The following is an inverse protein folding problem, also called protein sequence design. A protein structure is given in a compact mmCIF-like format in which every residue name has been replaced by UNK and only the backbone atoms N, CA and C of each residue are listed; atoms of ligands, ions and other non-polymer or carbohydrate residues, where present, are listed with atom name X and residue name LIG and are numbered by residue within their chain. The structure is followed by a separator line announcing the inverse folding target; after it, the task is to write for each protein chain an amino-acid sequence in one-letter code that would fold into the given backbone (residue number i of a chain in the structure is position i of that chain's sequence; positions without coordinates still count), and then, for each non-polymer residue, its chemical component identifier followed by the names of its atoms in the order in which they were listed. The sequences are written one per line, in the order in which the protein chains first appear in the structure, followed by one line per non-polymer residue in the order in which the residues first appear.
data_IF_137644649953
#
_entry.id   IF_137644649953
#
_cell.length_a   1.000
_cell.length_b   1.000
_cell.length_c   1.000
_cell.angle_alpha   90.00
_cell.angle_beta   90.00
_cell.angle_gamma   90.00
#
_symmetry.space_group_name_H-M   'P 1'
#
loop_
_entity.id
_entity.type
_entity.pdbx_description
1 polymer ?
#
# COMPACT_ATOMS: atom_id res chain seq x y z
N UNK A 1 -5.60 -13.78 -26.75
CA UNK A 1 -4.18 -13.13 -26.60
C UNK A 1 -3.84 -11.68 -26.75
N UNK A 2 -4.12 -10.59 -28.18
CA UNK A 2 -3.56 -9.39 -28.43
C UNK A 2 -4.67 -8.60 -27.25
N UNK A 3 -5.74 -8.85 -27.01
CA UNK A 3 -6.46 -7.82 -25.94
C UNK A 3 -6.14 -7.90 -24.75
N UNK A 4 -5.87 -8.99 -23.93
CA UNK A 4 -5.04 -9.29 -22.35
C UNK A 4 -3.89 -8.46 -22.41
N UNK A 5 -2.72 -9.15 -23.59
CA UNK A 5 -1.66 -8.02 -23.97
C UNK A 5 -1.13 -6.71 -24.07
N UNK A 6 -2.77 -5.89 -24.20
CA UNK A 6 -2.77 -4.46 -24.29
C UNK A 6 -3.75 -4.20 -23.34
N UNK A 7 -4.36 -4.74 -22.26
CA UNK A 7 -4.51 -4.41 -20.85
C UNK A 7 -3.47 -3.82 -20.10
N UNK A 8 -2.61 -5.43 -20.10
CA UNK A 8 -1.48 -5.29 -18.69
C UNK A 8 -0.34 -4.21 -19.58
N UNK A 9 -0.47 -3.90 -20.92
CA UNK A 9 0.47 -2.44 -20.77
C UNK A 9 0.22 -1.01 -20.59
N UNK A 10 -1.10 -1.46 -19.79
CA UNK A 10 -1.89 -0.23 -19.26
C UNK A 10 -1.68 -0.18 -17.68
N UNK A 11 -0.78 -1.60 -16.99
CA UNK A 11 -0.66 -1.81 -15.51
C UNK A 11 0.36 -0.68 -15.08
N UNK A 12 0.73 -0.86 -13.61
CA UNK A 12 1.69 0.37 -13.23
C UNK A 12 3.25 -0.21 -13.77
N UNK A 13 3.71 0.83 -14.30
CA UNK A 13 5.08 0.68 -15.00
C UNK A 13 6.33 -0.16 -13.55
N UNK A 14 5.93 1.03 -12.58
CA UNK A 14 6.88 1.09 -11.40
C UNK A 14 6.50 -0.19 -10.97
N UNK A 15 5.47 -0.64 -10.18
CA UNK A 15 5.36 -1.79 -9.94
C UNK A 15 5.96 -3.65 -10.70
N UNK A 16 6.25 -3.31 -11.99
CA UNK A 16 6.60 -4.09 -12.85
C UNK A 16 7.76 -4.19 -12.93
N UNK A 17 8.72 -2.89 -12.95
CA UNK A 17 9.54 -2.80 -12.52
C UNK A 17 10.46 -3.58 -11.41
N UNK A 18 9.69 -3.09 -10.33
CA UNK A 18 10.29 -3.77 -8.94
C UNK A 18 9.47 -4.82 -9.00
N UNK A 19 8.93 -5.55 -9.60
CA UNK A 19 8.66 -7.00 -9.65
C UNK A 19 9.99 -7.65 -10.02
N UNK A 20 10.33 -6.85 -11.32
CA UNK A 20 11.65 -7.78 -12.08
C UNK A 20 13.00 -7.87 -11.00
N UNK A 21 13.06 -6.11 -10.36
CA UNK A 21 14.60 -5.94 -10.05
C UNK A 21 14.21 -7.68 -8.68
N UNK A 22 13.04 -7.34 -7.74
CA UNK A 22 13.10 -8.39 -6.78
C UNK A 22 13.38 -10.01 -7.12
N UNK A 23 13.25 -10.00 -8.16
CA UNK A 23 12.73 -11.61 -9.09
C UNK A 23 14.42 -11.65 -9.17
N UNK A 24 14.91 -10.61 -9.90
CA UNK A 24 16.16 -11.06 -10.19
C UNK A 24 17.58 -11.13 -8.84
N UNK A 25 17.10 -10.00 -7.35
CA UNK A 25 17.60 -9.87 -6.45
C UNK A 25 17.34 -11.62 -5.69
N UNK A 26 16.04 -11.93 -5.84
CA UNK A 26 15.74 -13.42 -5.67
C UNK A 26 16.24 -14.84 -5.82
N UNK A 27 16.33 -14.66 -7.34
CA UNK A 27 17.27 -15.16 -8.25
C UNK A 27 18.46 -15.53 -7.69
N UNK A 28 19.13 -14.44 -7.44
CA UNK A 28 20.82 -14.34 -6.99
C UNK A 28 20.98 -14.73 -5.56
N UNK A 29 19.76 -14.56 -4.82
CA UNK A 29 20.16 -15.11 -3.67
C UNK A 29 19.54 -16.64 -3.52
N UNK A 30 18.99 -16.95 -4.41
CA UNK A 30 18.90 -18.63 -4.74
C UNK A 30 19.52 -19.22 -5.29
N UNK A 31 20.57 -18.70 -5.99
CA UNK A 31 21.80 -19.10 -6.92
C UNK A 31 23.05 -19.35 -5.33
N UNK A 32 22.72 -18.12 -4.53
CA UNK A 32 24.18 -18.10 -3.01
C UNK A 32 22.73 -19.33 -2.68
N UNK A 33 22.39 -19.22 -2.11
CA UNK A 33 21.50 -20.61 -1.25
C UNK A 33 21.63 -21.91 -1.89
N UNK A 34 21.48 -22.01 -3.20
CA UNK A 34 22.07 -23.85 -3.92
C UNK A 34 23.55 -23.86 -3.86
N UNK A 35 24.76 -23.07 -3.80
CA UNK A 35 26.18 -23.33 -3.36
C UNK A 35 25.94 -23.59 -2.11
N UNK A 36 25.40 -22.65 -1.11
CA UNK A 36 26.20 -22.42 0.41
C UNK A 36 25.60 -23.24 1.01
N UNK A 37 24.22 -23.50 0.93
CA UNK A 37 22.77 -23.99 2.34
C UNK A 37 22.93 -23.17 3.05
N UNK A 38 22.75 -21.80 2.74
CA UNK A 38 22.60 -20.95 4.03
C UNK A 38 21.26 -20.99 4.55
N UNK A 39 20.75 -20.80 5.60
CA UNK A 39 19.04 -20.89 6.01
C UNK A 39 19.01 -19.21 5.99
N UNK A 40 19.72 -18.42 6.39
CA UNK A 40 19.71 -17.13 6.43
C UNK A 40 19.49 -16.69 5.25
N UNK A 41 20.12 -16.82 3.72
CA UNK A 41 20.53 -16.62 2.59
C UNK A 41 18.84 -17.32 2.20
N UNK A 42 18.48 -18.45 2.56
CA UNK A 42 17.32 -18.78 2.05
C UNK A 42 16.06 -17.75 2.49
N UNK A 43 15.79 -17.63 3.84
CA UNK A 43 15.05 -16.59 4.20
C UNK A 43 14.63 -15.32 3.48
N UNK A 44 15.80 -14.66 2.90
CA UNK A 44 16.37 -13.50 2.29
C UNK A 44 15.77 -13.99 1.00
N UNK A 45 16.35 -14.83 -0.10
CA UNK A 45 15.25 -15.25 -1.23
C UNK A 45 13.93 -15.37 -0.60
N UNK A 46 13.25 -16.02 0.27
CA UNK A 46 12.01 -16.30 0.03
C UNK A 46 11.79 -14.54 0.52
N UNK A 47 11.70 -14.03 0.81
CA UNK A 47 11.56 -12.53 1.33
C UNK A 47 11.46 -11.76 -0.40
N UNK A 48 12.71 -11.99 -1.34
CA UNK A 48 12.92 -11.21 -2.56
C UNK A 48 11.90 -11.78 -3.38
N UNK A 49 11.62 -13.21 -3.15
CA UNK A 49 9.92 -13.45 -4.03
C UNK A 49 8.96 -13.33 -3.27
N UNK A 50 8.97 -13.06 -2.38
CA UNK A 50 7.20 -12.61 -1.96
C UNK A 50 7.50 -11.19 -2.53
N UNK A 51 8.25 -10.53 -2.51
CA UNK A 51 7.80 -8.87 -2.95
C UNK A 51 7.94 -8.75 -4.46
N UNK A 52 8.84 -9.73 -4.92
CA UNK A 52 7.99 -9.98 -6.19
C UNK A 52 7.06 -10.26 -6.97
N UNK A 53 6.81 -11.00 -6.52
CA UNK A 53 5.28 -11.64 -6.48
C UNK A 53 4.36 -10.90 -6.02
N UNK A 54 4.09 -10.18 -4.75
CA UNK A 54 3.51 -8.72 -4.98
C UNK A 54 3.44 -7.79 -5.58
N UNK A 55 4.05 -7.02 -6.07
CA UNK A 55 4.51 -6.56 -7.20
C UNK A 55 3.91 -6.63 -8.59
N UNK A 56 4.02 -7.91 -8.49
CA UNK A 56 3.35 -8.50 -10.18
C UNK A 56 2.22 -8.42 -9.93
N UNK A 57 1.58 -9.20 -8.91
CA UNK A 57 0.16 -8.94 -8.55
C UNK A 57 -0.22 -7.44 -8.48
N UNK A 58 0.28 -6.70 -7.96
CA UNK A 58 -0.14 -5.19 -7.72
C UNK A 58 0.03 -4.59 -9.25
N UNK A 59 0.71 -5.35 -10.45
CA UNK A 59 1.19 -4.87 -11.90
C UNK A 59 -0.39 -5.77 -12.67
N UNK A 60 -0.61 -6.62 -12.64
CA UNK A 60 -1.99 -7.41 -13.07
C UNK A 60 -2.70 -6.70 -12.52
N UNK A 61 -3.19 -6.16 -11.08
CA UNK A 61 -4.22 -5.69 -10.72
C UNK A 61 -4.42 -4.58 -10.92
N UNK A 62 -3.49 -3.94 -11.34
CA UNK A 62 -3.88 -2.50 -11.77
C UNK A 62 -4.22 -2.01 -13.21
N UNK A 63 -3.76 -3.07 -13.73
CA UNK A 63 -4.09 -3.35 -15.25
C UNK A 63 -5.38 -3.60 -15.38
N UNK A 64 -5.69 -4.95 -14.96
CA UNK A 64 -7.41 -5.39 -15.08
C UNK A 64 -8.29 -4.09 -14.51
N UNK A 65 -8.07 -3.41 -13.54
CA UNK A 65 -8.82 -2.54 -12.99
C UNK A 65 -9.26 -1.04 -13.76
N UNK A 66 -8.31 -1.21 -14.23
CA UNK A 66 -8.15 0.10 -15.66
C UNK A 66 -9.51 -0.24 -16.47
N UNK A 67 -9.71 -1.31 -16.76
CA UNK A 67 -11.27 -2.09 -17.75
C UNK A 67 -12.80 -0.82 -17.90
N UNK A 68 -13.28 -0.78 -18.60
CA UNK A 68 -14.26 0.20 -18.40
C UNK A 68 -15.43 -0.42 -17.95
N UNK A 69 -16.15 0.35 -17.61
CA UNK A 69 -17.57 -0.25 -16.83
C UNK A 69 -18.68 -0.91 -17.65
N UNK A 70 -19.20 -1.62 -17.76
CA UNK A 70 -20.24 -2.64 -17.91
C UNK A 70 -21.35 -3.11 -17.43
N UNK A 71 -22.36 -3.45 -18.18
CA UNK A 71 -23.77 -3.70 -17.20
C UNK A 71 -23.77 -4.82 -15.83
N UNK A 72 -22.35 -5.33 -16.07
CA UNK A 72 -22.66 -6.47 -15.09
C UNK A 72 -21.68 -5.71 -13.67
N UNK A 73 -20.71 -4.65 -14.35
CA UNK A 73 -19.68 -3.76 -12.82
C UNK A 73 -20.27 -2.51 -13.75
N UNK A 74 -21.39 -1.64 -12.58
CA UNK A 74 -21.62 -0.47 -13.58
C UNK A 74 -20.45 0.77 -13.08
N UNK A 75 -19.63 0.57 -11.81
CA UNK A 75 -18.92 1.08 -11.25
C UNK A 75 -17.48 1.12 -11.75
N UNK A 76 -17.39 -0.40 -12.33
CA UNK A 76 -16.32 -0.88 -13.20
C UNK A 76 -15.23 -1.43 -12.54
N UNK A 77 -14.18 -1.65 -12.45
CA UNK A 77 -13.09 -2.66 -12.31
C UNK A 77 -12.38 -2.07 -11.22
N UNK A 78 -12.21 -1.15 -10.51
CA UNK A 78 -11.60 -0.33 -9.80
C UNK A 78 -10.90 -1.48 -8.29
N UNK A 79 -11.54 -1.45 -7.80
CA UNK A 79 -11.81 -2.52 -6.48
C UNK A 79 -10.84 -3.88 -6.72
N UNK A 80 -10.80 -4.10 -7.92
CA UNK A 80 -10.34 -5.57 -8.21
C UNK A 80 -8.60 -5.75 -8.43
N UNK A 81 -8.17 -4.39 -7.95
CA UNK A 81 -6.94 -4.32 -7.90
C UNK A 81 -6.32 -4.69 -6.73
N UNK A 82 -7.65 -4.55 -5.03
CA UNK A 82 -7.19 -4.86 -4.04
C UNK A 82 -7.65 -6.71 -3.98
N UNK A 83 -8.76 -7.03 -4.76
CA UNK A 83 -8.84 -8.86 -4.82
C UNK A 83 -7.76 -9.13 -5.23
N UNK A 84 -7.26 -8.85 -6.42
CA UNK A 84 -5.75 -9.40 -6.78
C UNK A 84 -4.88 -9.27 -5.81
N UNK A 85 -4.51 -8.10 -5.20
CA UNK A 85 -3.19 -8.47 -4.46
C UNK A 85 -3.54 -9.34 -2.98
N UNK A 86 -5.03 -9.57 -2.71
CA UNK A 86 -5.23 -10.47 -1.52
C UNK A 86 -4.60 -11.84 -2.20
N UNK A 87 -4.70 -12.14 -3.24
CA UNK A 87 -3.78 -13.70 -3.65
C UNK A 87 -2.51 -13.66 -3.55
N UNK A 88 -1.67 -12.39 -3.84
CA UNK A 88 -0.15 -11.88 -3.88
C UNK A 88 -0.23 -12.37 -2.13
N UNK A 89 -1.02 -11.68 -1.45
CA UNK A 89 -0.76 -12.20 0.45
C UNK A 89 -0.81 -13.24 0.60
N UNK A 90 -1.81 -14.44 -0.23
CA UNK A 90 -1.77 -15.91 0.36
C UNK A 90 -0.57 -16.48 -0.17
N UNK A 91 0.36 -15.71 -0.97
CA UNK A 91 1.77 -16.87 -1.35
C UNK A 91 2.82 -16.41 -0.17
N UNK A 92 2.51 -14.63 -0.15
CA UNK A 92 3.82 -14.36 0.63
C UNK A 92 3.71 -15.06 2.41
N UNK A 93 2.77 -15.02 2.51
CA UNK A 93 2.12 -15.80 3.48
C UNK A 93 2.36 -17.55 3.88
N UNK A 94 2.31 -18.04 2.41
CA UNK A 94 3.47 -19.16 2.17
C UNK A 94 5.22 -19.12 2.24
N UNK A 95 5.18 -18.31 1.57
CA UNK A 95 6.78 -18.21 1.94
C UNK A 95 7.23 -17.70 3.19
N UNK A 96 6.51 -17.45 4.07
CA UNK A 96 6.69 -16.62 5.06
C UNK A 96 7.01 -17.95 6.20
N UNK A 97 5.93 -18.46 5.80
CA UNK A 97 5.74 -19.91 7.13
C UNK A 97 6.53 -20.96 6.65
N UNK A 98 7.09 -21.09 5.10
CA UNK A 98 8.54 -21.98 4.51
C UNK A 98 9.67 -21.52 5.69
N UNK A 99 9.78 -19.96 5.27
CA UNK A 99 10.82 -19.21 6.11
C UNK A 99 11.35 -19.98 7.59
N UNK A 100 9.59 -20.00 8.15
CA UNK A 100 9.90 -20.29 9.77
C UNK A 100 10.49 -21.41 9.85
N UNK A 101 10.00 -22.70 9.13
CA UNK A 101 9.80 -23.83 9.33
C UNK A 101 11.06 -24.10 9.43
N UNK A 102 11.79 -23.97 8.15
CA UNK A 102 13.03 -24.88 7.58
C UNK A 102 14.20 -23.27 8.83
N UNK A 103 14.04 -21.82 9.51
CA UNK A 103 14.50 -21.94 10.18
C UNK A 103 14.65 -22.63 11.62
N UNK A 104 13.29 -23.24 12.04
CA UNK A 104 13.26 -23.87 13.63
C UNK A 104 13.58 -25.34 13.04
N UNK A 105 13.63 -26.18 11.87
CA UNK A 105 14.37 -27.31 11.55
C UNK A 105 16.03 -26.96 11.44
N UNK A 106 16.32 -26.00 10.96
CA UNK A 106 18.20 -25.42 11.25
C UNK A 106 18.46 -25.45 12.75
N UNK A 107 17.41 -24.85 13.65
CA UNK A 107 17.87 -24.83 15.30
C UNK A 107 17.96 -26.33 15.54
N UNK A 108 16.94 -27.12 15.26
CA UNK A 108 17.06 -28.28 15.76
C UNK A 108 17.99 -29.38 15.32
N UNK A 109 18.41 -29.44 13.93
CA UNK A 109 19.21 -29.62 13.22
C UNK A 109 20.40 -28.89 12.69
N UNK A 110 21.21 -28.18 13.71
CA UNK A 110 22.69 -26.89 13.25
C UNK A 110 23.61 -28.07 11.86
N UNK A 111 23.52 -27.24 11.06
CA UNK A 111 24.50 -27.64 10.35
C UNK A 111 26.16 -27.19 11.16
N UNK A 112 27.17 -27.98 10.81
CA UNK A 112 28.26 -26.95 11.08
C UNK A 112 28.45 -26.05 10.25
N UNK A 113 28.70 -24.63 11.30
CA UNK A 113 28.53 -23.97 10.66
C UNK A 113 29.71 -23.66 9.41
N UNK A 114 29.28 -23.37 8.32
CA UNK A 114 30.10 -23.48 7.35
C UNK A 114 31.52 -22.43 7.17
N UNK A 115 32.62 -23.65 7.15
CA UNK A 115 33.70 -22.48 7.38
C UNK A 115 34.58 -22.62 6.36
N UNK A 116 33.83 -22.85 4.74
CA UNK A 116 34.60 -22.42 3.46
C UNK A 116 34.14 -20.91 3.49
N UNK A 117 35.59 -20.42 3.23
CA UNK A 117 35.71 -19.09 2.90
C UNK A 117 35.44 -18.54 1.89
N UNK A 118 35.23 -19.38 0.92
CA UNK A 118 34.51 -19.07 -0.45
C UNK A 118 32.69 -18.52 -0.28
N UNK A 119 32.29 -20.01 0.61
CA UNK A 119 30.94 -19.35 0.38
C UNK A 119 30.48 -18.21 1.56
N UNK A 120 30.79 -17.98 2.38
CA UNK A 120 31.17 -16.90 3.36
C UNK A 120 31.42 -15.74 2.37
N UNK A 121 32.26 -15.16 1.76
CA UNK A 121 32.50 -14.30 0.17
C UNK A 121 31.00 -14.28 -0.48
N UNK A 122 30.31 -15.81 -1.15
CA UNK A 122 29.21 -15.69 -1.64
C UNK A 122 28.30 -14.81 -1.02
N UNK A 123 27.89 -15.77 0.52
CA UNK A 123 27.18 -14.91 1.01
C UNK A 123 27.18 -13.67 1.13
N UNK A 124 27.92 -13.04 2.24
CA UNK A 124 28.24 -11.75 2.26
C UNK A 124 28.26 -10.81 1.33
N UNK A 125 28.79 -11.20 0.17
CA UNK A 125 28.28 -9.84 -1.03
C UNK A 125 27.17 -10.10 -2.30
N UNK A 126 26.15 -11.75 -1.42
CA UNK A 126 24.80 -11.22 -2.56
C UNK A 126 24.02 -9.90 -1.21
N UNK A 127 24.53 -10.67 0.02
CA UNK A 127 23.40 -9.27 0.76
C UNK A 127 23.78 -8.49 0.87
N UNK A 128 25.28 -8.20 0.53
CA UNK A 128 25.81 -7.08 0.70
C UNK A 128 25.33 -5.86 -0.41
N UNK A 129 24.82 -6.62 -1.53
CA UNK A 129 24.33 -5.70 -2.87
C UNK A 129 23.14 -5.79 -2.65
N UNK A 130 22.42 -6.85 -1.95
CA UNK A 130 20.95 -6.83 -1.83
C UNK A 130 20.68 -5.23 -0.94
N UNK A 131 21.54 -5.63 0.68
CA UNK A 131 21.36 -4.29 1.42
C UNK A 131 21.24 -2.87 0.60
N UNK A 132 22.55 -2.66 0.03
CA UNK A 132 22.46 -1.57 -0.51
C UNK A 132 21.26 -0.92 -1.40
N UNK A 133 20.67 -2.27 -2.48
CA UNK A 133 19.81 -1.69 -3.24
C UNK A 133 17.87 -1.88 -2.59
N UNK A 134 18.07 -2.69 -1.62
CA UNK A 134 17.15 -2.08 -0.44
C UNK A 134 17.14 -1.10 0.02
N UNK A 135 18.47 -0.08 0.77
CA UNK A 135 18.66 1.01 1.20
C UNK A 135 18.42 1.76 0.45
N UNK A 136 18.55 2.19 -0.50
CA UNK A 136 18.13 2.88 -1.71
C UNK A 136 16.80 3.01 -1.89
N UNK A 137 16.26 1.62 -1.95
CA UNK A 137 14.25 1.82 -1.91
C UNK A 137 14.40 2.80 -0.48
N UNK A 138 14.43 1.76 0.42
CA UNK A 138 13.73 2.41 1.90
C UNK A 138 14.22 4.02 1.91
N UNK A 139 15.33 4.28 1.45
CA UNK A 139 15.55 6.25 0.93
C UNK A 139 14.37 6.91 0.19
N UNK A 140 14.21 6.22 -0.71
CA UNK A 140 12.96 6.89 -1.65
C UNK A 140 11.54 6.98 -0.98
N UNK A 141 11.77 5.80 -0.61
CA UNK A 141 9.90 5.85 0.31
C UNK A 141 9.95 6.22 1.96
N UNK A 142 10.92 6.57 2.19
CA UNK A 142 11.23 7.60 3.22
C UNK A 142 11.04 8.77 3.17
N UNK A 143 11.86 9.57 1.80
CA UNK A 143 11.73 10.68 1.26
C UNK A 143 10.00 10.75 0.97
N UNK A 144 9.04 10.09 0.00
CA UNK A 144 8.38 10.05 0.25
C UNK A 144 6.96 10.51 1.75
N UNK A 145 7.65 9.86 2.63
CA UNK A 145 6.64 9.77 4.45
C UNK A 145 7.33 11.81 4.71
N UNK A 146 8.68 11.83 4.48
CA UNK A 146 8.83 13.08 4.63
C UNK A 146 7.99 14.15 3.82
N UNK A 147 8.36 14.20 2.35
CA UNK A 147 7.17 15.04 1.73
C UNK A 147 5.62 15.31 2.13
N UNK A 148 5.29 14.24 2.56
CA UNK A 148 3.81 13.98 2.91
C UNK A 148 4.01 14.78 4.54
N UNK A 149 4.97 14.28 5.48
CA UNK A 149 4.89 15.16 6.01
C UNK A 149 5.21 16.82 6.40
N UNK A 150 5.40 17.15 5.25
CA UNK A 150 6.40 18.53 4.94
C UNK A 150 7.02 18.73 5.06
N UNK A 151 8.26 18.02 5.89
CA UNK A 151 9.67 18.00 6.60
C UNK A 151 10.56 17.75 4.91
N UNK A 152 11.83 18.62 6.01
CA UNK A 152 13.57 18.51 4.66
C UNK A 152 13.24 16.87 4.26
N UNK A 153 13.53 17.01 3.10
CA UNK A 153 13.37 15.29 2.71
C UNK A 153 15.52 15.24 1.66
N UNK A 154 16.11 16.34 2.57
CA UNK A 154 17.72 16.37 2.00
C UNK A 154 18.74 15.42 3.12
N UNK A 155 19.63 14.79 2.74
CA UNK A 155 20.45 14.17 3.57
C UNK A 155 20.17 12.65 3.70
N UNK A 156 20.66 12.17 5.16
CA UNK A 156 19.93 11.23 5.96
C UNK A 156 18.65 10.94 6.44
N UNK A 157 17.97 12.29 6.36
CA UNK A 157 16.68 12.37 7.19
C UNK A 157 15.46 11.29 6.62
N UNK A 158 15.56 11.39 5.58
CA UNK A 158 14.85 9.97 4.68
C UNK A 158 14.74 8.52 5.11
N UNK A 159 15.86 8.59 6.12
CA UNK A 159 16.50 6.81 6.65
C UNK A 159 16.47 7.35 8.28
N UNK A 160 16.24 8.18 8.91
CA UNK A 160 16.53 8.50 10.04
C UNK A 160 15.20 8.89 10.95
N UNK A 161 14.66 10.24 10.04
CA UNK A 161 13.57 11.36 10.70
C UNK A 161 11.97 10.77 9.99
N UNK A 162 12.24 9.57 8.85
CA UNK A 162 10.87 9.20 8.51
C UNK A 162 9.98 8.02 9.47
N UNK A 163 11.12 7.36 10.26
CA UNK A 163 10.44 6.62 11.51
C UNK A 163 9.57 7.25 12.62
N UNK A 164 9.82 8.53 12.90
CA UNK A 164 9.42 9.65 13.96
C UNK A 164 8.22 10.07 13.30
N UNK A 165 8.23 9.96 11.77
CA UNK A 165 6.80 10.79 11.34
C UNK A 165 6.48 10.25 10.40
N UNK A 166 6.46 9.11 10.37
CA UNK A 166 5.52 7.79 9.81
C UNK A 166 4.31 7.99 9.70
N UNK A 167 3.38 8.65 11.22
CA UNK A 167 2.40 9.07 11.01
C UNK A 167 1.52 9.80 10.70
N UNK A 168 2.38 10.32 10.04
CA UNK A 168 2.08 11.64 9.54
C UNK A 168 1.43 11.66 7.68
N UNK A 169 2.66 10.82 7.27
CA UNK A 169 2.27 9.76 6.31
C UNK A 169 1.00 8.95 5.81
N UNK A 170 0.28 9.66 4.09
CA UNK A 170 -1.05 8.72 3.61
C UNK A 170 -0.85 6.93 4.21
N UNK A 171 -1.54 6.19 4.47
CA UNK A 171 -1.88 4.84 4.68
C UNK A 171 -0.60 4.41 3.81
N UNK A 172 -1.21 4.36 2.35
CA UNK A 172 -0.34 3.67 1.71
C UNK A 172 1.40 3.72 1.36
N UNK A 173 2.18 5.31 1.81
CA UNK A 173 3.22 5.39 1.84
C UNK A 173 3.56 4.99 2.82
N UNK A 174 3.07 5.22 4.08
CA UNK A 174 3.35 3.84 5.69
C UNK A 174 3.32 2.66 5.47
N UNK A 175 2.52 1.96 4.74
CA UNK A 175 2.92 0.48 4.22
C UNK A 175 3.94 -0.06 3.41
N UNK A 176 4.32 0.62 2.24
CA UNK A 176 5.79 0.94 1.68
C UNK A 176 6.62 1.39 1.96
N UNK A 177 6.63 1.70 3.30
CA UNK A 177 8.16 2.40 3.91
C UNK A 177 8.32 1.08 5.25
N UNK A 178 7.17 0.44 5.45
CA UNK A 178 7.23 -0.52 6.64
C UNK A 178 7.86 -1.75 5.74
N UNK A 179 6.93 -1.92 4.39
CA UNK A 179 7.62 -3.24 3.66
C UNK A 179 9.19 -2.73 3.55
N UNK A 180 9.74 -1.95 2.92
CA UNK A 180 11.17 -1.79 2.51
C UNK A 180 11.92 -1.82 3.93
N UNK A 181 11.31 -1.07 4.97
CA UNK A 181 12.03 -1.54 6.37
C UNK A 181 12.22 -2.62 6.93
N UNK A 182 11.37 -3.86 6.79
CA UNK A 182 11.81 -4.67 6.69
C UNK A 182 12.62 -5.95 5.93
N UNK A 183 12.60 -5.65 4.45
CA UNK A 183 13.44 -5.84 3.69
C UNK A 183 15.01 -5.35 3.97
N UNK A 184 14.90 -4.23 3.90
CA UNK A 184 16.75 -3.59 4.11
C UNK A 184 16.92 -4.08 6.14
N UNK A 185 16.58 -3.96 7.01
CA UNK A 185 16.57 -4.90 8.12
C UNK A 185 16.89 -6.41 7.92
N UNK A 186 15.95 -7.32 7.17
CA UNK A 186 16.52 -8.39 7.13
C UNK A 186 17.29 -9.00 6.52
N UNK A 187 18.07 -8.35 5.57
CA UNK A 187 19.47 -8.59 5.08
C UNK A 187 20.33 -7.86 5.89
N UNK A 188 20.33 -6.71 7.01
CA UNK A 188 21.58 -6.42 7.73
C UNK A 188 21.65 -7.49 9.05
N UNK A 189 20.21 -8.12 9.49
CA UNK A 189 20.55 -9.17 10.28
C UNK A 189 20.79 -10.68 9.92
N UNK A 190 20.56 -10.97 9.15
CA UNK A 190 20.91 -12.13 8.07
C UNK A 190 22.74 -11.79 7.61
N UNK A 191 23.25 -10.61 6.90
CA UNK A 191 24.68 -10.36 6.98
C UNK A 191 25.14 -10.96 9.01
N UNK A 192 24.60 -9.95 9.35
CA UNK A 192 25.34 -10.22 11.12
C UNK A 192 24.84 -11.45 11.61
N UNK A 193 24.11 -12.49 11.28
CA UNK A 193 23.86 -14.10 11.84
C UNK A 193 25.16 -14.34 11.10
N UNK A 194 25.79 -14.06 9.38
CA UNK A 194 26.11 -15.11 9.31
C UNK A 194 27.74 -14.95 8.84
N UNK A 195 27.95 -13.51 9.71
CA UNK A 195 29.37 -13.11 10.30
C UNK A 195 29.49 -13.37 11.66
N UNK A 196 28.55 -13.63 12.36
CA UNK A 196 28.66 -14.57 13.95
C UNK A 196 28.72 -15.76 14.30
N UNK A 197 27.74 -16.90 12.97
CA UNK A 197 28.08 -18.17 12.89
C UNK A 197 29.37 -18.51 12.55
N UNK A 198 30.41 -17.65 11.73
CA UNK A 198 30.98 -17.97 10.90
C UNK A 198 32.41 -17.77 11.83
N UNK A 199 32.63 -16.70 12.94
CA UNK A 199 33.52 -16.26 14.17
C UNK A 199 33.33 -17.22 15.20
N UNK A 200 31.79 -17.77 15.60
CA UNK A 200 31.67 -18.31 16.80
C UNK A 200 31.78 -19.79 16.69
N UNK A 201 31.64 -20.18 15.21
CA UNK A 201 30.58 -21.88 15.03
C UNK A 201 29.03 -21.96 15.37
N UNK A 202 28.93 -20.87 15.83
CA UNK A 202 27.68 -20.68 16.29
C UNK A 202 26.51 -21.20 15.38
N UNK A 203 26.35 -22.13 14.43
CA UNK A 203 25.54 -22.17 12.86
C UNK A 203 24.06 -21.76 13.38
N UNK A 204 23.39 -22.34 14.63
CA UNK A 204 22.18 -22.16 15.19
C UNK A 204 21.53 -20.45 14.71
N UNK A 205 22.40 -19.60 14.91
CA UNK A 205 22.09 -18.29 14.61
C UNK A 205 21.39 -17.94 13.36
N UNK A 206 21.75 -18.54 12.28
CA UNK A 206 20.97 -18.27 11.21
C UNK A 206 19.81 -18.90 10.74
N UNK A 207 19.48 -19.88 11.55
CA UNK A 207 18.23 -20.47 11.97
C UNK A 207 17.24 -19.55 12.82
N UNK A 208 17.57 -19.15 14.00
CA UNK A 208 16.89 -18.15 14.47
C UNK A 208 16.77 -16.79 13.55
N UNK A 209 17.53 -16.09 12.88
CA UNK A 209 17.38 -15.18 12.18
C UNK A 209 16.02 -15.52 11.08
N UNK A 210 16.56 -16.10 10.54
CA UNK A 210 15.47 -17.36 9.42
C UNK A 210 13.88 -17.00 10.19
N UNK A 211 13.88 -17.51 11.12
CA UNK A 211 12.51 -17.55 12.00
C UNK A 211 12.10 -16.12 12.03
N UNK A 212 12.75 -15.14 12.47
CA UNK A 212 12.70 -13.84 12.79
C UNK A 212 12.28 -12.89 11.58
N UNK A 213 13.25 -13.16 10.25
CA UNK A 213 12.59 -12.91 9.03
C UNK A 213 11.10 -13.56 8.64
N UNK A 214 11.16 -14.26 9.01
CA UNK A 214 9.95 -14.75 8.68
C UNK A 214 8.57 -14.10 9.24
N UNK A 215 9.30 -14.21 10.60
CA UNK A 215 7.56 -13.36 11.21
C UNK A 215 7.48 -12.10 11.50
N UNK A 216 8.66 -11.08 10.45
CA UNK A 216 8.69 -10.35 9.64
C UNK A 216 7.82 -9.81 9.04
N UNK A 217 8.16 -10.71 7.78
CA UNK A 217 7.31 -11.37 6.74
C UNK A 217 5.69 -11.30 6.33
N UNK A 218 5.44 -12.26 7.83
CA UNK A 218 4.30 -12.52 8.50
C UNK A 218 3.17 -10.99 8.91
N UNK A 219 4.29 -10.12 9.28
CA UNK A 219 3.66 -8.70 10.02
C UNK A 219 3.59 -7.79 8.87
N UNK A 220 4.15 -8.25 7.76
CA UNK A 220 4.01 -7.25 6.37
C UNK A 220 2.54 -8.09 6.01
N UNK A 221 2.77 -9.19 6.02
CA UNK A 221 1.67 -9.98 5.18
C UNK A 221 -0.09 -9.53 5.99
N UNK A 222 0.06 -9.22 7.20
CA UNK A 222 -1.32 -9.06 7.91
C UNK A 222 -1.68 -7.60 7.53
N UNK A 223 -0.24 -6.54 7.40
CA UNK A 223 -1.16 -5.35 7.38
C UNK A 223 -1.20 -5.04 5.57
N UNK A 224 -0.61 -5.94 5.14
CA UNK A 224 -0.92 -5.85 3.10
C UNK A 224 -2.39 -6.54 3.17
N UNK A 225 -2.69 -7.40 3.88
CA UNK A 225 -3.58 -8.00 4.13
C UNK A 225 -5.14 -7.01 4.18
N UNK A 226 -4.96 -6.51 5.46
CA UNK A 226 -6.04 -5.49 6.08
C UNK A 226 -6.22 -4.47 5.30
N UNK A 227 -4.99 -4.04 4.53
CA UNK A 227 -5.22 -2.67 3.83
C UNK A 227 -6.13 -3.10 2.47
N UNK A 228 -5.57 -3.82 1.45
CA UNK A 228 -5.96 -4.52 0.43
C UNK A 228 -7.51 -4.73 0.82
N UNK A 229 -7.64 -5.63 1.81
CA UNK A 229 -9.22 -5.97 2.24
C UNK A 229 -10.08 -4.64 2.53
N UNK A 230 -9.80 -3.70 3.06
CA UNK A 230 -10.28 -2.68 3.37
C UNK A 230 -10.59 -1.72 2.25
N UNK A 231 -9.71 -1.90 1.41
CA UNK A 231 -9.80 -1.20 -0.26
C UNK A 231 -10.69 -2.19 -0.98
N UNK A 232 -11.09 -3.53 -0.82
CA UNK A 232 -11.89 -4.07 -1.41
C UNK A 232 -13.51 -3.95 -0.89
N UNK A 233 -13.84 -3.34 0.02
CA UNK A 233 -14.77 -2.90 0.69
C UNK A 233 -15.17 -1.45 0.72
N UNK A 234 -14.26 -0.66 0.48
CA UNK A 234 -14.16 0.47 0.16
C UNK A 234 -13.47 1.87 1.21
N UNK A 235 -12.68 2.60 1.01
CA UNK A 235 -12.47 3.31 1.97
C UNK A 235 -12.32 4.49 1.77
N UNK A 236 -12.81 5.39 2.56
CA UNK A 236 -13.11 7.16 2.27
C UNK A 236 -11.66 7.77 2.10
N UNK A 237 -11.65 9.05 1.59
CA UNK A 237 -10.37 9.01 1.03
C UNK A 237 -10.57 11.20 1.88
N UNK A 238 -9.99 10.95 2.95
CA UNK A 238 -10.21 11.83 4.04
C UNK A 238 -9.41 13.61 3.48
N UNK A 239 -9.06 13.17 2.36
CA UNK A 239 -7.55 14.54 2.17
C UNK A 239 -8.98 15.21 0.84
N UNK A 240 -9.45 13.99 -0.40
CA UNK A 240 -10.42 14.48 -0.93
C UNK A 240 -11.38 15.08 0.12
N UNK A 241 -12.28 14.39 0.90
CA UNK A 241 -13.40 14.95 1.49
C UNK A 241 -13.44 16.11 2.23
N UNK A 242 -12.16 16.44 2.47
CA UNK A 242 -11.48 17.85 3.17
C UNK A 242 -11.95 18.72 2.15
N UNK A 243 -11.15 18.75 0.72
CA UNK A 243 -10.93 19.48 -0.51
C UNK A 243 -12.09 19.73 -1.33
N UNK A 244 -13.09 18.67 -1.17
CA UNK A 244 -14.52 18.53 -1.89
C UNK A 244 -15.55 19.71 -1.09
N UNK A 245 -14.93 19.21 0.74
CA UNK A 245 -15.92 20.24 1.17
C UNK A 245 -16.23 21.77 1.15
N UNK A 246 -14.58 21.85 0.77
CA UNK A 246 -14.47 23.50 0.58
C UNK A 246 -14.82 23.49 -0.30
N UNK A 247 -15.22 22.79 -1.85
CA UNK A 247 -15.07 23.69 -3.11
C UNK A 247 -16.93 24.14 -3.01
N UNK A 248 -17.54 22.55 -2.06
CA UNK A 248 -18.92 23.03 -1.73
C UNK A 248 -19.86 23.97 -1.08
N UNK A 249 -18.72 24.32 -0.01
CA UNK A 249 -18.92 25.68 0.83
C UNK A 249 -18.66 26.60 0.46
N UNK A 250 -17.54 27.02 -1.07
CA UNK A 250 -17.53 27.99 -1.61
C UNK A 250 -18.50 28.65 -2.11
N UNK A 251 -19.71 27.78 -2.67
CA UNK A 251 -20.92 28.05 -3.74
C UNK A 251 -21.66 28.66 -2.48
N UNK A 252 -22.25 29.86 -2.86
CA UNK A 252 -23.02 31.10 -2.26
C UNK A 252 -24.18 30.56 -2.33
N UNK A 253 -24.62 29.16 -2.81
CA UNK A 253 -25.99 28.79 -2.58
C UNK A 253 -25.93 27.57 -1.89
N UNK A 254 -25.14 27.36 -1.29
CA UNK A 254 -25.13 26.03 0.06
C UNK A 254 -24.60 26.76 1.26
N UNK A 255 -25.66 26.43 2.19
CA UNK A 255 -25.09 26.58 3.52
C UNK A 255 -24.85 26.19 4.35
N UNK A 256 -25.17 24.70 4.05
CA UNK A 256 -24.39 23.39 4.63
C UNK A 256 -24.12 22.20 4.08
N UNK A 257 -23.23 21.61 4.50
CA UNK A 257 -23.04 20.14 3.89
C UNK A 257 -23.66 18.90 5.12
N UNK A 258 -24.76 18.34 4.27
CA UNK A 258 -25.74 17.59 5.47
C UNK A 258 -24.75 15.85 5.71
N UNK A 259 -24.11 15.74 4.56
CA UNK A 259 -23.35 14.42 4.42
C UNK A 259 -22.76 14.60 3.35
N UNK A 260 -20.99 14.55 3.53
CA UNK A 260 -20.04 14.10 2.35
C UNK A 260 -19.74 12.99 2.87
N UNK A 261 -19.81 11.77 1.37
CA UNK A 261 -18.83 10.50 1.46
C UNK A 261 -17.99 10.61 0.16
N UNK A 262 -16.84 10.31 0.37
CA UNK A 262 -15.67 10.20 -0.57
C UNK A 262 -15.39 8.39 -1.17
N UNK A 263 -15.72 7.77 -1.90
CA UNK A 263 -15.47 6.44 -1.53
C UNK A 263 -14.22 6.31 -2.83
N UNK A 264 -13.04 5.74 -2.27
CA UNK A 264 -12.21 4.84 -2.80
C UNK A 264 -12.00 3.60 -3.96
N UNK A 265 -12.37 3.60 -4.85
CA UNK A 265 -12.19 2.48 -5.86
C UNK A 265 -10.88 2.40 -6.53
N UNK A 266 -10.07 1.52 -6.24
CA UNK A 266 -8.86 1.41 -6.48
C UNK A 266 -7.96 3.06 -6.58
N UNK A 267 -7.98 3.55 -8.11
CA UNK A 267 -7.52 4.97 -8.24
C UNK A 267 -8.13 5.91 -8.63
N UNK A 268 -9.87 5.04 -8.53
CA UNK A 268 -10.81 6.34 -8.72
C UNK A 268 -11.62 6.74 -8.14
N UNK A 269 -12.18 8.48 -7.76
CA UNK A 269 -12.27 8.73 -6.46
C UNK A 269 -13.91 9.11 -6.92
N UNK A 270 -15.08 8.51 -6.40
CA UNK A 270 -16.94 8.64 -6.01
C UNK A 270 -17.14 9.62 -4.88
N UNK A 271 -17.94 10.31 -5.49
CA UNK A 271 -18.41 11.31 -4.63
C UNK A 271 -19.54 11.72 -4.48
N UNK A 272 -20.81 11.63 -3.13
CA UNK A 272 -21.61 11.60 -3.07
C UNK A 272 -22.56 12.40 -1.75
N UNK A 273 -22.87 13.68 -2.01
CA UNK A 273 -22.69 14.81 -0.97
C UNK A 273 -24.15 15.16 -1.27
N UNK A 274 -24.98 15.31 0.05
CA UNK A 274 -26.21 16.02 0.49
C UNK A 274 -26.07 17.23 0.89
N UNK A 275 -26.45 18.66 0.15
CA UNK A 275 -26.06 19.67 0.74
C UNK A 275 -27.65 20.68 0.78
N UNK A 276 -26.93 21.06 1.75
CA UNK A 276 -28.18 22.17 2.35
C UNK A 276 -28.11 23.74 1.48
N UNK A 277 -29.67 24.09 1.11
CA UNK A 277 -29.59 25.45 0.42
C UNK A 277 -30.61 26.31 1.37
N UNK A 278 -30.04 27.73 1.45
CA UNK A 278 -31.02 28.38 2.13
C UNK A 278 -32.18 28.37 1.59
N UNK A 279 -33.65 28.60 3.10
CA UNK A 279 -34.91 28.99 2.18
C UNK A 279 -35.11 29.82 1.59
N UNK A 280 -35.29 29.21 0.06
CA UNK A 280 -35.69 30.25 -0.97
C UNK A 280 -36.44 29.27 -2.14
N UNK A 281 -37.03 29.76 -2.84
CA UNK A 281 -38.35 28.67 -4.01
C UNK A 281 -37.57 28.51 -4.72
N UNK A 282 -36.22 27.95 -4.85
CA UNK A 282 -35.38 27.62 -5.90
C UNK A 282 -35.91 26.88 -7.57
N UNK A 283 -35.88 27.01 -8.15
CA UNK A 283 -36.70 26.25 -9.96
C UNK A 283 -36.29 25.22 -9.68
N UNK A 284 -36.14 23.99 -10.52
CA UNK A 284 -35.33 22.56 -10.38
C UNK A 284 -34.51 23.26 -11.46
N UNK A 285 -34.46 24.10 -12.56
CA UNK A 285 -33.21 24.54 -13.18
C UNK A 285 -32.22 25.47 -12.58
N UNK A 286 -32.49 26.06 -11.77
CA UNK A 286 -31.76 26.42 -10.76
C UNK A 286 -30.55 25.80 -10.03
N UNK A 287 -31.72 24.80 -9.43
CA UNK A 287 -30.45 23.73 -8.91
C UNK A 287 -29.74 22.94 -9.80
N UNK A 288 -30.27 22.68 -10.46
CA UNK A 288 -29.34 21.62 -11.77
C UNK A 288 -28.17 22.84 -12.14
N UNK A 289 -28.31 24.05 -12.38
CA UNK A 289 -27.09 24.95 -12.73
C UNK A 289 -25.85 24.84 -11.53
N UNK A 290 -26.66 24.72 -10.53
CA UNK A 290 -25.55 24.97 -8.68
C UNK A 290 -24.64 23.83 -9.02
N UNK A 291 -26.05 22.14 -8.88
CA UNK A 291 -25.26 20.89 -8.81
C UNK A 291 -23.89 21.04 -10.54
N UNK A 292 -24.49 21.50 -11.65
CA UNK A 292 -23.57 21.48 -12.52
C UNK A 292 -21.90 22.19 -12.34
N UNK A 293 -22.43 23.26 -11.63
CA UNK A 293 -21.40 24.42 -11.08
C UNK A 293 -20.12 23.63 -10.39
N UNK A 294 -20.82 22.65 -9.13
CA UNK A 294 -20.19 22.13 -8.28
C UNK A 294 -19.40 20.93 -8.68
N UNK A 295 -20.56 20.20 -9.45
CA UNK A 295 -19.85 19.42 -9.95
C UNK A 295 -18.71 19.17 -11.00
N UNK A 296 -18.67 20.75 -11.55
CA UNK A 296 -17.66 20.60 -12.71
C UNK A 296 -16.49 21.22 -12.10
N UNK A 297 -16.87 21.67 -11.64
CA UNK A 297 -15.45 22.16 -9.86
C UNK A 297 -14.82 20.53 -9.76
N UNK A 298 -15.64 19.80 -8.84
CA UNK A 298 -15.15 18.25 -8.41
C UNK A 298 -14.59 17.30 -9.56
N UNK A 299 -15.26 17.16 -10.28
CA UNK A 299 -14.30 16.48 -11.56
C UNK A 299 -13.22 16.96 -12.32
N UNK A 300 -12.62 18.53 -11.79
CA UNK A 300 -11.06 18.77 -11.71
C UNK A 300 -10.23 18.58 -11.55
N UNK A 301 -10.86 17.55 -10.37
CA UNK A 301 -10.06 17.88 -8.97
C UNK A 301 -9.35 15.94 -10.07
N UNK A 302 -8.27 15.73 -9.62
CA UNK A 302 -7.11 14.43 -9.88
C UNK A 302 -8.45 13.06 -9.41
N UNK A 303 -8.22 11.91 -10.07
CA UNK A 303 -9.17 10.79 -9.58
C UNK A 303 -10.64 10.80 -9.36
N UNK A 304 -10.67 12.00 -9.46
CA UNK A 304 -12.56 12.10 -9.18
C UNK A 304 -13.20 11.24 -10.85
N UNK A 305 -14.05 10.64 -10.61
CA UNK A 305 -14.40 10.29 -12.01
C UNK A 305 -16.55 10.25 -12.01
N UNK A 306 -16.61 10.42 -10.66
CA UNK A 306 -18.16 10.53 -10.07
C UNK A 306 -18.40 11.79 -9.50
N UNK A 307 -19.63 12.07 -9.84
CA UNK A 307 -20.16 12.94 -8.22
C UNK A 307 -21.27 13.33 -8.21
N UNK A 308 -21.96 12.77 -7.16
CA UNK A 308 -23.54 12.70 -6.77
C UNK A 308 -23.88 14.13 -5.63
N UNK A 309 -25.00 15.04 -5.95
CA UNK A 309 -25.45 15.82 -5.33
C UNK A 309 -26.96 16.02 -5.28
N UNK A 310 -27.38 15.71 -4.28
CA UNK A 310 -28.68 15.85 -3.91
C UNK A 310 -28.49 17.26 -2.81
N UNK A 311 -30.04 17.89 -2.97
CA UNK A 311 -29.84 18.90 -2.47
C UNK A 311 -31.69 18.70 -1.19
N UNK A 312 -31.12 19.34 -0.01
CA UNK A 312 -32.09 19.76 1.23
C UNK A 312 -32.45 20.98 1.78
N UNK A 313 -33.42 20.92 2.16
CA UNK A 313 -33.27 22.59 2.63
C UNK A 313 -32.90 22.70 4.07
N UNK A 314 -32.43 23.75 4.46
CA UNK A 314 -31.36 23.92 5.54
C UNK A 314 -32.45 23.90 7.05
N UNK A 315 -31.69 22.96 7.76
CA UNK A 315 -32.87 22.54 9.09
C UNK A 315 -32.16 23.21 10.40
N UNK A 316 -31.36 24.44 10.23
CA UNK A 316 -30.69 25.17 11.19
C UNK A 316 -30.05 24.94 12.32
N UNK A 317 -29.12 23.35 11.61
CA UNK A 317 -28.37 22.54 12.63
C UNK A 317 -27.07 23.18 11.57
N UNK A 318 -25.65 23.16 12.30
CA UNK A 318 -24.65 22.85 11.26
C UNK A 318 -23.92 21.53 11.66
N UNK A 319 -24.05 20.85 10.27
CA UNK A 319 -23.75 19.34 10.93
C UNK A 319 -21.90 19.20 9.90
N UNK A 320 -21.77 20.59 9.39
CA UNK A 320 -20.06 20.33 8.34
C UNK A 320 -19.46 21.14 9.76
N UNK A 321 -18.79 21.06 10.52
CA UNK A 321 -17.85 21.71 11.26
C UNK A 321 -16.04 21.05 10.86
N UNK A 322 -15.13 22.33 10.52
CA UNK A 322 -14.01 22.30 10.70
C UNK A 322 -13.12 20.97 9.50
N UNK A 323 -14.25 21.15 8.35
CA UNK A 323 -13.63 19.96 7.29
C UNK A 323 -14.06 19.00 7.66
N UNK A 324 -15.11 18.37 9.29
CA UNK A 324 -15.44 16.68 9.29
C UNK A 324 -17.52 17.35 9.54
N UNK A 325 -17.38 16.23 8.89
CA UNK A 325 -19.11 16.18 9.17
C UNK A 325 -19.78 15.98 11.14
N UNK A 326 -20.27 16.33 11.41
CA UNK A 326 -20.53 16.16 12.78
C UNK A 326 -20.78 15.07 13.49
N UNK A 327 -21.24 13.66 12.45
CA UNK A 327 -20.89 12.20 12.71
C UNK A 327 -20.82 11.36 11.79
N UNK A 328 -19.88 10.46 11.92
CA UNK A 328 -19.39 8.77 11.41
C UNK A 328 -21.24 8.79 11.71
N UNK A 329 -21.80 8.28 10.21
CA UNK A 329 -22.52 7.41 9.94
C UNK A 329 -23.58 7.15 11.27
N UNK A 330 -24.55 8.35 10.67
CA UNK A 330 -26.07 8.30 11.17
C UNK A 330 -26.86 7.49 10.27
N UNK A 331 -27.25 6.37 10.32
CA UNK A 331 -27.61 5.50 9.37
C UNK A 331 -29.42 5.78 9.25
N UNK A 332 -30.02 6.44 7.52
CA UNK A 332 -30.93 6.96 7.29
C UNK A 332 -31.81 6.74 8.70
N UNK A 333 -32.55 7.89 9.22
CA UNK A 333 -33.68 7.37 9.95
C UNK A 333 -34.94 7.72 9.22
N UNK A 334 -35.18 6.45 8.70
CA UNK A 334 -36.62 6.37 8.04
C UNK A 334 -37.75 6.58 8.57
N UNK A 335 -37.97 7.17 9.81
CA UNK A 335 -38.79 7.63 10.63
C UNK A 335 -39.32 8.46 10.36
N UNK A 336 -38.82 9.31 9.55
CA UNK A 336 -39.57 10.90 8.93
C UNK A 336 -40.03 10.85 7.64
N UNK A 337 -40.31 9.59 7.05
CA UNK A 337 -41.30 9.72 5.85
C UNK A 337 -42.41 8.83 6.04
#
# INVERSE_FOLDING_TARGET
MKKLFNLLKKGSKSSLIAAIVNFLLGSLKFLAYLFTGNVAMFAEMMHSFGDAANQLFVWVGSAVSRKAPNEKFPFGYGRLVNIVCLFAVIIVAILAYETILEGIHHIQHPSNADQNFNHFLINAGVLLIGIIMETFVLYKAGKEVLEEAHLPTTGLHPLTTSFANMNKAKPATKLVFLEDTVATSGGVIALIAIIISRLTGFGQIEGIVSVIIGLMMFYVVARVFLENAAGAIGVSDDEMELKASRIILENQYISDIKRLIVVKEGVDLHLEAIVETPHHDYSLRQLAEIKKDIATRLLQEPHVVDVNIEFMEEDTTQDWVDGKGSSIYKPYDTKGV
#
